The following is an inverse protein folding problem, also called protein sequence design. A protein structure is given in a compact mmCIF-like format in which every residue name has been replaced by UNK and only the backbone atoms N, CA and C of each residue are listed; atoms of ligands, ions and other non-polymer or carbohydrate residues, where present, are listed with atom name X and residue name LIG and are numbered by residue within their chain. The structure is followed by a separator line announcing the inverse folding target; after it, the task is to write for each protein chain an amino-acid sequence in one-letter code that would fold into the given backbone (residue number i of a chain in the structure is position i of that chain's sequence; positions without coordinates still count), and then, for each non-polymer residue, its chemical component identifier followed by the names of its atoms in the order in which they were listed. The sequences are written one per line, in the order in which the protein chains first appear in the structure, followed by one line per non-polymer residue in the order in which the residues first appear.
data_IF_176215665768
#
_entry.id   IF_176215665768
#
_cell.length_a   1.000
_cell.length_b   1.000
_cell.length_c   1.000
_cell.angle_alpha   90.00
_cell.angle_beta   90.00
_cell.angle_gamma   90.00
#
_symmetry.space_group_name_H-M   'P 1'
#
loop_
_entity.id
_entity.type
_entity.pdbx_description
1 polymer ?
#
# COMPACT_ATOMS: atom_id res chain seq x y z
N UNK A 1 28.33 10.62 -63.37
CA UNK A 1 27.59 11.19 -62.45
C UNK A 1 27.17 10.38 -61.39
N UNK A 2 26.49 9.20 -61.49
CA UNK A 2 25.95 8.27 -60.08
C UNK A 2 26.99 7.86 -59.43
N UNK A 3 28.18 7.58 -59.36
CA UNK A 3 29.08 7.02 -58.40
C UNK A 3 29.25 8.21 -57.34
N UNK A 4 29.85 9.85 -57.98
CA UNK A 4 29.99 10.88 -56.81
C UNK A 4 28.91 11.15 -56.08
N UNK A 5 27.65 10.95 -56.71
CA UNK A 5 26.30 11.05 -55.48
C UNK A 5 26.76 10.11 -54.44
N UNK A 6 26.82 8.72 -55.08
CA UNK A 6 26.13 7.94 -53.94
C UNK A 6 27.66 7.87 -53.14
N UNK A 7 28.85 8.59 -52.86
CA UNK A 7 30.24 8.73 -51.97
C UNK A 7 29.38 10.39 -51.62
N UNK A 8 29.33 11.16 -51.91
CA UNK A 8 28.29 12.29 -50.98
C UNK A 8 27.62 11.51 -50.01
N UNK A 9 26.43 10.86 -50.53
CA UNK A 9 25.56 10.45 -49.74
C UNK A 9 26.15 9.49 -48.81
N UNK A 10 27.03 8.86 -48.52
CA UNK A 10 27.87 7.96 -47.92
C UNK A 10 28.98 8.61 -46.69
N UNK A 11 29.28 10.10 -47.18
CA UNK A 11 29.76 11.05 -46.23
C UNK A 11 28.92 11.58 -45.88
N UNK A 12 27.74 12.18 -46.00
CA UNK A 12 26.61 12.79 -44.95
C UNK A 12 25.79 11.70 -44.00
N UNK A 13 26.13 10.71 -44.59
CA UNK A 13 26.15 9.05 -43.63
C UNK A 13 26.54 9.10 -42.48
N UNK A 14 28.06 8.92 -42.78
CA UNK A 14 28.85 8.89 -41.73
C UNK A 14 29.10 10.36 -40.86
N UNK A 15 28.92 11.23 -41.37
CA UNK A 15 28.62 12.85 -40.01
C UNK A 15 27.80 12.47 -38.89
N UNK A 16 26.69 12.11 -39.58
CA UNK A 16 25.44 11.93 -38.49
C UNK A 16 25.94 10.63 -37.38
N UNK A 17 26.29 9.85 -37.51
CA UNK A 17 26.94 8.89 -36.57
C UNK A 17 27.69 9.32 -35.31
N UNK A 18 28.31 10.39 -35.43
CA UNK A 18 29.71 10.54 -34.67
C UNK A 18 29.50 12.18 -33.60
N UNK A 19 28.26 12.37 -33.42
CA UNK A 19 27.58 13.07 -32.80
C UNK A 19 27.19 12.68 -31.13
N UNK A 20 27.98 12.18 -30.42
CA UNK A 20 28.28 11.72 -28.91
C UNK A 20 28.25 13.00 -28.95
N UNK A 21 26.97 13.55 -28.13
CA UNK A 21 27.32 14.62 -27.14
C UNK A 21 27.82 14.33 -25.98
N UNK A 22 29.49 14.71 -25.82
CA UNK A 22 29.85 14.66 -24.91
C UNK A 22 29.42 15.45 -23.66
N UNK A 23 29.05 14.36 -22.81
CA UNK A 23 28.31 15.29 -21.40
C UNK A 23 29.33 16.24 -21.15
N UNK A 24 28.97 17.59 -21.04
CA UNK A 24 29.62 18.85 -20.28
C UNK A 24 29.68 18.52 -18.87
N UNK A 25 30.82 18.00 -18.19
CA UNK A 25 30.82 18.03 -17.23
C UNK A 25 31.02 19.57 -16.68
N UNK A 26 30.18 20.14 -15.69
CA UNK A 26 30.08 21.29 -15.48
C UNK A 26 31.27 21.29 -14.63
N UNK A 27 31.70 22.88 -14.88
CA UNK A 27 32.93 23.11 -14.45
C UNK A 27 32.81 23.27 -12.87
N UNK A 28 31.52 23.41 -12.15
CA UNK A 28 31.80 23.49 -10.55
C UNK A 28 31.19 22.00 -10.33
N UNK A 29 31.53 21.21 -9.01
CA UNK A 29 31.18 20.31 -8.73
C UNK A 29 29.86 20.43 -8.57
N UNK A 30 29.06 19.35 -7.86
CA UNK A 30 27.65 19.29 -7.33
C UNK A 30 27.84 20.06 -5.92
N UNK A 31 27.25 20.72 -4.96
CA UNK A 31 27.74 21.42 -4.23
C UNK A 31 26.85 20.23 -2.88
N UNK A 32 27.82 20.28 -1.81
CA UNK A 32 27.51 19.38 -0.80
C UNK A 32 26.16 20.05 0.37
N UNK A 33 25.43 21.32 0.18
CA UNK A 33 24.35 21.61 0.68
C UNK A 33 23.33 21.45 -0.76
N UNK A 34 22.01 20.63 -0.76
CA UNK A 34 21.17 21.21 -1.77
C UNK A 34 20.28 21.66 -1.62
N UNK A 35 20.32 22.95 -2.39
CA UNK A 35 19.00 24.34 -2.39
C UNK A 35 17.82 24.04 -3.07
N UNK A 36 17.15 24.83 -3.53
CA UNK A 36 16.31 24.83 -4.39
C UNK A 36 16.59 25.54 -5.81
N UNK A 37 18.09 26.62 -5.13
CA UNK A 37 18.41 27.04 -6.43
C UNK A 37 19.33 25.85 -6.75
N UNK A 38 19.92 24.91 -6.67
CA UNK A 38 20.67 23.69 -7.00
C UNK A 38 19.71 23.22 -7.80
N UNK A 39 18.42 23.54 -8.34
CA UNK A 39 17.84 23.49 -9.47
C UNK A 39 18.02 23.70 -10.74
N UNK A 40 18.89 24.50 -10.71
CA UNK A 40 18.58 25.30 -12.48
C UNK A 40 20.08 25.01 -12.86
N UNK A 41 21.13 24.07 -12.86
CA UNK A 41 22.26 23.68 -13.06
C UNK A 41 21.70 22.07 -14.36
N UNK A 42 22.49 21.94 -14.96
CA UNK A 42 22.54 20.95 -15.46
C UNK A 42 23.08 19.56 -14.94
N UNK A 43 22.60 18.55 -14.64
CA UNK A 43 22.64 17.15 -13.92
C UNK A 43 21.91 15.90 -14.58
N UNK A 44 22.11 14.88 -13.70
CA UNK A 44 21.46 13.65 -14.22
C UNK A 44 19.75 13.74 -14.20
N UNK A 45 19.32 13.38 -14.87
CA UNK A 45 17.96 12.96 -15.08
C UNK A 45 17.39 12.69 -13.62
N UNK A 46 17.81 11.42 -13.06
CA UNK A 46 17.27 10.86 -11.43
C UNK A 46 17.51 12.57 -10.30
N UNK A 47 18.72 13.82 -10.57
CA UNK A 47 18.68 14.44 -9.54
C UNK A 47 17.73 15.42 -10.46
N UNK A 48 17.27 15.81 -11.64
CA UNK A 48 15.90 16.59 -11.81
C UNK A 48 14.67 16.54 -11.13
N UNK A 49 14.32 14.86 -11.53
CA UNK A 49 12.95 14.59 -11.08
C UNK A 49 13.11 14.53 -9.49
N UNK A 50 14.60 14.53 -8.31
CA UNK A 50 14.19 14.61 -7.41
C UNK A 50 13.73 16.12 -6.79
N UNK A 51 13.89 16.82 -7.92
CA UNK A 51 13.26 18.53 -7.60
C UNK A 51 11.79 18.52 -8.52
N UNK A 52 11.28 17.84 -9.08
CA UNK A 52 9.94 18.20 -9.89
C UNK A 52 8.93 17.08 -9.90
N UNK A 53 9.65 16.06 -8.92
CA UNK A 53 8.29 15.08 -8.70
C UNK A 53 7.69 14.61 -7.20
N UNK A 54 8.80 15.28 -6.11
CA UNK A 54 8.37 15.43 -5.23
C UNK A 54 8.47 16.96 -4.55
N UNK A 55 7.29 17.06 -3.32
CA UNK A 55 6.99 18.57 -2.85
C UNK A 55 7.97 18.98 -2.33
N UNK A 56 9.30 18.06 -1.33
CA UNK A 56 10.21 18.52 -1.03
C UNK A 56 11.86 17.75 -1.95
N UNK A 57 12.75 18.09 -1.67
CA UNK A 57 14.08 18.07 -2.28
C UNK A 57 14.65 16.74 -0.82
N UNK A 58 14.66 17.32 0.02
CA UNK A 58 14.61 16.13 1.13
C UNK A 58 14.07 15.62 1.79
N UNK A 59 13.80 14.10 2.35
CA UNK A 59 12.79 13.82 2.60
C UNK A 59 11.82 13.92 4.33
N UNK A 60 12.69 14.62 4.79
CA UNK A 60 12.71 15.26 5.97
C UNK A 60 11.73 16.33 5.84
N UNK A 61 11.30 17.28 4.54
CA UNK A 61 10.79 18.19 4.38
C UNK A 61 9.59 17.51 3.66
N UNK A 62 9.31 16.52 3.11
CA UNK A 62 8.31 15.53 2.41
C UNK A 62 7.11 15.47 3.68
N UNK A 63 6.08 16.55 3.63
CA UNK A 63 4.71 15.84 3.92
C UNK A 63 4.57 14.54 3.99
N UNK A 64 4.63 13.91 2.80
CA UNK A 64 3.51 12.60 2.50
C UNK A 64 5.09 11.34 3.22
N UNK A 65 6.02 11.94 2.94
CA UNK A 65 7.14 10.99 3.67
C UNK A 65 7.05 10.77 5.38
N UNK A 66 6.82 9.44 5.43
CA UNK A 66 6.28 9.12 6.96
C UNK A 66 7.06 7.76 7.02
N UNK A 67 7.13 7.30 8.26
CA UNK A 67 7.49 5.67 9.22
C UNK A 67 6.23 5.00 9.99
N UNK A 68 6.11 4.36 9.70
CA UNK A 68 4.92 3.44 10.49
C UNK A 68 5.67 2.79 11.97
N UNK A 69 4.92 3.05 13.23
CA UNK A 69 5.14 2.60 14.16
C UNK A 69 3.83 1.49 14.33
N UNK A 70 4.23 0.87 14.98
CA UNK A 70 2.88 -0.24 15.24
C UNK A 70 3.31 -0.94 16.89
N UNK A 71 2.01 -0.84 17.60
CA UNK A 71 2.31 -1.07 18.68
C UNK A 71 0.54 -2.43 19.10
N UNK A 72 0.96 -3.82 19.69
CA UNK A 72 -0.29 -4.27 19.70
C UNK A 72 -1.76 -3.36 20.74
N UNK A 73 -2.43 -4.06 20.56
CA UNK A 73 -3.90 -3.38 21.17
C UNK A 73 -4.37 -4.23 22.42
N UNK A 74 -4.65 -3.28 23.34
CA UNK A 74 -4.92 -4.75 24.25
C UNK A 74 -6.51 -4.15 24.59
N UNK A 75 -6.85 -5.36 25.60
CA UNK A 75 -8.45 -5.61 25.55
C UNK A 75 -9.62 -6.34 25.05
N UNK A 76 -8.23 -6.64 23.22
CA UNK A 76 -9.11 -8.21 22.97
C UNK A 76 -8.96 -9.29 22.82
N UNK A 77 -9.42 -10.41 23.45
CA UNK A 77 -9.03 -11.79 23.75
C UNK A 77 -9.09 -12.30 22.04
N UNK A 78 -7.94 -13.50 22.04
CA UNK A 78 -7.99 -13.93 20.69
C UNK A 78 -7.71 -15.49 21.24
N UNK A 79 -7.97 -16.06 22.02
CA UNK A 79 -7.84 -18.05 22.67
C UNK A 79 -6.79 -18.10 22.81
N UNK A 80 -5.75 -17.32 23.35
CA UNK A 80 -4.16 -17.74 23.05
C UNK A 80 -3.61 -18.22 21.86
N UNK A 81 -4.49 -17.45 21.03
CA UNK A 81 -3.82 -17.56 19.45
C UNK A 81 -3.92 -18.88 18.89
N UNK A 82 -4.83 -19.66 19.28
CA UNK A 82 -5.39 -21.27 18.46
C UNK A 82 -5.85 -20.61 17.59
N UNK A 83 -6.47 -19.41 16.86
CA UNK A 83 -6.54 -19.53 15.44
C UNK A 83 -8.33 -19.38 15.05
N UNK A 84 -8.79 -19.95 16.36
CA UNK A 84 -10.34 -19.88 16.16
C UNK A 84 -11.10 -18.68 16.12
N UNK A 85 -10.34 -17.88 17.04
CA UNK A 85 -10.79 -16.23 16.49
C UNK A 85 -9.99 -14.95 15.94
N UNK A 86 -10.24 -14.89 14.95
CA UNK A 86 -9.46 -13.63 13.83
C UNK A 86 -10.01 -12.15 14.04
N UNK A 87 -10.01 -11.39 13.87
CA UNK A 87 -9.95 -9.63 13.90
C UNK A 87 -9.09 -9.26 13.17
N UNK A 88 -9.95 -8.13 11.65
CA UNK A 88 -8.81 -8.26 10.60
C UNK A 88 -10.09 -7.38 9.63
N UNK A 89 -8.94 -6.72 8.95
CA UNK A 89 -9.61 -5.38 7.97
C UNK A 89 -10.10 -4.37 8.48
N UNK A 90 -9.69 -3.50 9.33
CA UNK A 90 -10.54 -2.76 10.44
C UNK A 90 -11.01 -1.63 9.28
N UNK A 91 -11.88 -0.49 9.45
CA UNK A 91 -12.80 0.33 8.93
C UNK A 91 -11.71 1.64 9.35
N UNK A 92 -12.30 2.96 8.66
CA UNK A 92 -11.65 4.17 9.57
C UNK A 92 -11.89 4.29 10.87
N UNK A 93 -11.18 4.42 11.47
CA UNK A 93 -11.58 5.01 13.10
C UNK A 93 -12.57 6.35 12.96
N UNK A 94 -13.84 6.50 13.78
CA UNK A 94 -14.54 7.80 13.67
C UNK A 94 -14.30 7.99 15.25
N UNK A 95 -14.79 9.18 15.90
CA UNK A 95 -15.00 9.71 17.24
C UNK A 95 -16.48 10.06 17.26
N UNK A 96 -17.00 9.78 18.32
CA UNK A 96 -18.24 9.67 18.50
C UNK A 96 -19.19 9.68 20.14
N UNK A 97 -19.78 10.29 20.37
CA UNK A 97 -20.09 9.85 22.05
C UNK A 97 -19.07 10.27 22.56
N UNK A 98 -18.15 10.81 22.58
CA UNK A 98 -16.39 10.75 23.55
C UNK A 98 -16.07 9.92 23.30
N UNK A 99 -16.10 9.01 22.24
CA UNK A 99 -14.71 7.75 22.24
C UNK A 99 -14.74 7.43 20.97
N UNK A 100 -13.31 6.67 20.75
CA UNK A 100 -13.08 6.10 19.04
C UNK A 100 -14.01 4.38 18.87
N UNK A 101 -14.72 4.96 17.81
CA UNK A 101 -15.35 3.36 17.25
C UNK A 101 -14.53 2.82 16.04
N UNK A 102 -14.36 1.75 16.49
CA UNK A 102 -13.43 0.93 14.67
C UNK A 102 -14.79 -0.65 14.33
N UNK A 103 -15.10 -0.32 13.11
CA UNK A 103 -15.56 -1.98 12.98
C UNK A 103 -14.65 -2.75 12.43
N UNK A 104 -14.83 -4.34 12.23
CA UNK A 104 -13.75 -5.15 11.76
C UNK A 104 -14.43 -6.47 11.56
N UNK A 105 -13.98 -7.49 10.50
CA UNK A 105 -14.34 -8.44 10.17
C UNK A 105 -13.87 -9.37 10.97
N UNK A 106 -14.70 -10.13 12.18
CA UNK A 106 -14.46 -11.11 13.30
C UNK A 106 -15.18 -12.83 12.77
N UNK A 107 -14.12 -13.62 12.59
CA UNK A 107 -14.54 -15.01 12.59
C UNK A 107 -14.49 -15.20 14.54
N UNK A 108 -14.89 -15.85 14.70
CA UNK A 108 -15.25 -17.06 16.04
C UNK A 108 -15.82 -18.35 15.75
N UNK A 109 -15.29 -19.22 15.63
CA UNK A 109 -15.40 -20.67 15.07
C UNK A 109 -14.89 -21.87 16.10
N UNK A 110 -15.84 -22.62 15.93
CA UNK A 110 -14.78 -24.34 17.07
C UNK A 110 -13.83 -24.70 16.33
N UNK A 111 -13.14 -24.12 14.87
CA UNK A 111 -12.18 -24.97 14.34
C UNK A 111 -11.40 -24.43 13.85
N UNK A 112 -9.78 -23.68 13.24
CA UNK A 112 -9.78 -23.02 12.05
C UNK A 112 -10.25 -23.40 10.81
N UNK A 113 -9.45 -22.44 10.00
CA UNK A 113 -10.30 -22.80 8.37
C UNK A 113 -9.17 -23.89 7.87
N UNK A 114 -9.49 -24.51 7.01
CA UNK A 114 -9.33 -26.08 6.25
C UNK A 114 -8.55 -25.13 4.90
N UNK A 115 -8.54 -24.25 4.63
CA UNK A 115 -7.90 -23.63 3.68
C UNK A 115 -8.85 -23.72 1.82
N UNK A 116 -8.61 -22.72 1.39
CA UNK A 116 -9.44 -22.57 0.38
C UNK A 116 -9.27 -23.81 -0.66
N UNK A 117 -8.44 -24.51 -1.14
CA UNK A 117 -7.80 -25.25 -1.64
C UNK A 117 -8.90 -26.95 -1.44
N UNK A 118 -9.01 -26.60 0.44
CA UNK A 118 -9.97 -27.71 0.51
C UNK A 118 -11.42 -26.88 0.78
N UNK A 119 -12.15 -26.08 0.30
CA UNK A 119 -13.33 -25.77 0.72
C UNK A 119 -14.35 -26.88 0.45
N UNK A 120 -13.86 -27.49 0.03
CA UNK A 120 -15.12 -28.56 -0.36
C UNK A 120 -15.10 -29.10 0.94
N UNK A 121 -14.65 -29.53 1.69
CA UNK A 121 -14.54 -29.38 3.64
C UNK A 121 -15.11 -28.60 4.40
N UNK A 122 -15.37 -27.48 3.79
CA UNK A 122 -16.04 -26.51 4.33
C UNK A 122 -17.78 -26.32 4.91
N UNK A 123 -18.21 -26.01 6.10
CA UNK A 123 -19.38 -26.35 6.07
C UNK A 123 -19.45 -25.20 7.39
N UNK A 124 -21.25 -25.26 7.53
CA UNK A 124 -22.17 -24.03 8.36
C UNK A 124 -21.69 -23.88 9.43
N UNK A 125 -20.24 -24.94 10.18
CA UNK A 125 -19.23 -24.49 11.27
C UNK A 125 -17.81 -24.80 11.18
N UNK A 126 -17.55 -25.26 9.91
CA UNK A 126 -16.15 -25.45 9.20
C UNK A 126 -15.61 -24.36 8.63
N UNK A 127 -15.22 -23.26 8.53
CA UNK A 127 -14.70 -22.25 7.64
C UNK A 127 -13.61 -22.51 6.81
N UNK A 128 -13.78 -22.08 5.37
CA UNK A 128 -13.09 -22.41 4.15
C UNK A 128 -11.62 -21.69 4.14
N UNK A 129 -11.85 -20.62 4.61
CA UNK A 129 -11.14 -19.03 5.08
C UNK A 129 -11.07 -18.49 6.19
N UNK A 130 -9.87 -17.57 6.77
CA UNK A 130 -10.00 -16.70 7.96
C UNK A 130 -11.23 -15.78 7.75
N UNK A 131 -11.89 -15.37 6.55
CA UNK A 131 -12.71 -14.36 6.32
C UNK A 131 -14.47 -14.84 6.22
N UNK A 132 -14.08 -16.46 6.55
CA UNK A 132 -15.49 -17.15 6.03
C UNK A 132 -15.96 -17.70 7.68
N UNK A 133 -17.39 -17.89 7.89
CA UNK A 133 -18.39 -17.99 8.57
C UNK A 133 -18.28 -16.65 9.59
N UNK A 134 -17.79 -15.45 8.85
CA UNK A 134 -17.28 -14.09 9.66
C UNK A 134 -18.94 -13.44 9.43
N UNK A 135 -18.53 -12.25 10.68
CA UNK A 135 -19.58 -10.79 11.42
C UNK A 135 -18.31 -9.95 10.84
N UNK A 136 -19.19 -8.84 11.28
CA UNK A 136 -19.16 -6.95 10.87
C UNK A 136 -19.29 -7.08 12.63
N UNK A 137 -18.60 -7.26 13.71
CA UNK A 137 -18.32 -6.27 15.25
C UNK A 137 -17.69 -4.65 14.99
N UNK A 138 -17.94 -4.30 16.03
CA UNK A 138 -17.30 -3.39 16.67
C UNK A 138 -16.76 -2.86 17.58
N UNK A 139 -15.69 -2.22 18.32
CA UNK A 139 -15.22 -1.67 19.49
C UNK A 139 -15.29 -0.96 19.66
N UNK A 140 -14.49 -0.46 21.12
CA UNK A 140 -14.99 1.39 21.37
C UNK A 140 -13.74 1.22 22.42
N UNK A 141 -12.86 2.84 22.47
CA UNK A 141 -11.62 3.34 22.80
C UNK A 141 -11.68 4.60 23.39
N UNK A 142 -11.37 4.49 24.88
CA UNK A 142 -11.26 6.13 25.04
C UNK A 142 -9.74 6.41 24.54
N UNK A 143 -8.63 6.12 24.05
CA UNK A 143 -7.69 6.07 23.91
C UNK A 143 -6.64 5.83 22.32
N UNK A 144 -7.27 4.62 21.84
CA UNK A 144 -7.03 3.72 20.78
C UNK A 144 -5.98 3.10 21.15
N UNK A 145 -5.48 2.84 22.29
CA UNK A 145 -4.74 1.61 22.27
C UNK A 145 -5.22 0.78 22.95
N UNK A 146 -6.21 0.78 24.01
CA UNK A 146 -7.42 -0.24 24.77
C UNK A 146 -8.92 0.05 24.26
N UNK A 147 -8.98 -1.45 23.91
CA UNK A 147 -10.59 -1.13 23.05
C UNK A 147 -11.31 -2.21 23.90
N UNK A 148 -12.43 -2.11 23.69
CA UNK A 148 -13.49 -2.69 24.56
C UNK A 148 -14.66 -3.31 23.12
N UNK A 149 -14.62 -4.39 23.02
CA UNK A 149 -15.32 -5.36 22.18
C UNK A 149 -16.98 -5.23 22.46
N UNK A 150 -17.85 -4.75 21.83
CA UNK A 150 -19.14 -4.29 21.92
C UNK A 150 -20.02 -5.33 21.25
N UNK A 151 -20.02 -6.10 20.22
CA UNK A 151 -20.80 -7.16 19.68
C UNK A 151 -20.50 -7.35 17.86
N UNK A 152 -21.39 -7.87 17.20
CA UNK A 152 -22.26 -7.63 16.23
C UNK A 152 -22.87 -6.52 15.73
N UNK A 153 -22.26 -5.59 14.68
CA UNK A 153 -23.00 -4.77 14.34
C UNK A 153 -23.72 -5.09 13.24
N UNK A 154 -22.81 -5.64 11.99
CA UNK A 154 -23.87 -6.66 11.18
C UNK A 154 -23.85 -8.03 10.58
N UNK A 155 -24.84 -8.92 11.67
CA UNK A 155 -25.00 -10.07 11.45
C UNK A 155 -25.17 -10.76 10.25
N UNK A 156 -24.22 -11.74 9.92
CA UNK A 156 -25.05 -12.77 8.47
C UNK A 156 -26.42 -12.82 8.49
N UNK A 157 -27.29 -12.46 7.16
CA UNK A 157 -28.68 -12.45 7.03
C UNK A 157 -28.70 -13.98 7.01
N UNK A 158 -30.26 -14.34 7.04
CA UNK A 158 -30.68 -16.13 6.50
C UNK A 158 -30.13 -16.39 5.14
N UNK A 159 -29.72 -17.74 4.86
CA UNK A 159 -30.00 -18.27 3.83
C UNK A 159 -30.95 -18.04 3.04
N UNK A 160 -31.45 -17.68 1.49
CA UNK A 160 -30.53 -17.83 0.61
C UNK A 160 -29.73 -16.42 -0.15
N UNK A 161 -30.00 -15.54 1.25
CA UNK A 161 -29.75 -13.52 1.33
C UNK A 161 -28.28 -13.81 1.06
N UNK A 162 -27.84 -13.51 0.05
CA UNK A 162 -26.42 -12.78 -0.10
C UNK A 162 -25.99 -11.69 1.15
N UNK A 163 -25.08 -12.34 2.15
CA UNK A 163 -24.84 -11.85 3.18
C UNK A 163 -23.50 -10.77 2.37
N UNK A 164 -23.38 -10.28 0.96
CA UNK A 164 -21.91 -9.86 0.71
C UNK A 164 -21.19 -10.48 0.81
N UNK A 165 -20.24 -11.41 0.24
CA UNK A 165 -18.99 -12.06 0.52
C UNK A 165 -18.04 -10.40 0.71
N UNK A 166 -17.74 -9.65 1.60
CA UNK A 166 -17.08 -8.49 1.47
C UNK A 166 -16.14 -9.06 0.90
N UNK A 167 -15.88 -8.03 -0.27
CA UNK A 167 -15.03 -8.83 -1.15
C UNK A 167 -14.01 -8.51 -0.97
N UNK A 168 -12.92 -9.50 -1.16
CA UNK A 168 -11.33 -9.33 -0.65
C UNK A 168 -11.34 -7.94 -1.12
N UNK A 169 -10.28 -7.22 -0.64
CA UNK A 169 -9.35 -5.87 -0.81
C UNK A 169 -9.41 -5.94 -2.60
N UNK A 170 -9.53 -5.21 -3.29
CA UNK A 170 -8.71 -5.14 -4.56
C UNK A 170 -7.81 -5.15 -4.75
N UNK A 171 -6.97 -6.09 -5.27
CA UNK A 171 -5.59 -6.80 -5.54
C UNK A 171 -4.90 -6.03 -6.21
N UNK A 172 -4.28 -4.68 -6.11
CA UNK A 172 -3.31 -3.63 -6.49
C UNK A 172 -2.56 -4.75 -7.66
#
# INVERSE_FOLDING_TARGET
MKSYLLILLSLTLFTSCIRQKEAKIPDTPFPYTVTQETGDREMSVAMKRSFKNYSAIHPRNNELYSQFKYTPLKGLDYHNHDGTITRRDPSKIIFENGQYYVWYTKRDTPVIPVGAKNAEKANDTIPSTDWDLSEIWYATSKDGFTWKEQGVAVPRPPKPIVAGALLPPPTY
#
